data_IF_127659283434
#
_entry.id   IF_127659283434
#
_cell.length_a   1.000
_cell.length_b   1.000
_cell.length_c   1.000
_cell.angle_alpha   90.00
_cell.angle_beta   90.00
_cell.angle_gamma   90.00
#
_symmetry.space_group_name_H-M   'P 1'
#
loop_
_entity.id
_entity.type
_entity.pdbx_description
1 polymer ?
#
# COMPACT_ATOMS: atom_id res chain seq x y z
N UNK A 1 6.58 -6.93 0.11
CA UNK A 1 5.26 -6.47 0.08
C UNK A 1 4.63 -5.70 0.85
N UNK A 2 3.60 -4.54 0.81
CA UNK A 2 3.01 -3.72 1.22
C UNK A 2 1.50 -3.03 0.69
N UNK A 3 0.38 -3.41 1.49
CA UNK A 3 -0.56 -3.03 1.11
C UNK A 3 -1.16 -1.79 2.14
N UNK A 4 -2.18 -1.10 1.45
CA UNK A 4 -3.17 -0.08 2.59
C UNK A 4 -4.58 -0.21 2.09
N UNK A 5 -5.81 -0.21 2.93
CA UNK A 5 -6.52 -0.44 2.35
C UNK A 5 -7.30 0.79 3.26
N UNK A 6 -8.01 0.97 2.87
CA UNK A 6 -9.20 2.32 3.14
C UNK A 6 -10.30 1.32 2.80
N UNK A 7 -11.52 1.53 4.04
CA UNK A 7 -12.76 1.33 3.65
C UNK A 7 -13.90 2.40 4.78
N UNK A 8 -14.50 2.89 3.70
CA UNK A 8 -15.56 3.84 4.53
C UNK A 8 -16.74 3.05 4.98
N UNK A 9 -17.13 1.79 4.95
CA UNK A 9 -18.48 1.02 5.24
C UNK A 9 -17.85 0.66 6.78
N UNK A 10 -16.53 0.73 7.02
CA UNK A 10 -15.83 0.06 8.24
C UNK A 10 -15.28 1.24 9.21
N UNK A 11 -15.04 2.63 8.35
CA UNK A 11 -14.39 3.69 8.39
C UNK A 11 -13.14 3.85 8.94
N UNK A 12 -12.17 2.83 8.65
CA UNK A 12 -11.20 2.28 8.99
C UNK A 12 -9.76 2.43 7.90
N UNK A 13 -8.80 2.47 7.90
CA UNK A 13 -7.24 2.32 7.72
C UNK A 13 -6.41 1.47 7.74
N UNK A 14 -6.44 0.49 6.95
CA UNK A 14 -5.33 -0.95 8.07
C UNK A 14 -4.01 -0.61 6.48
N UNK A 15 -3.15 -0.77 7.43
CA UNK A 15 -1.44 -1.12 6.70
C UNK A 15 -1.51 -2.83 6.78
N UNK A 16 -0.77 -3.19 6.08
CA UNK A 16 -0.38 -4.63 5.72
C UNK A 16 1.25 -4.71 5.70
N UNK A 17 1.94 -5.38 6.20
CA UNK A 17 3.29 -5.94 5.55
C UNK A 17 3.51 -7.44 5.19
N UNK A 18 3.87 -8.06 4.10
CA UNK A 18 3.79 -9.34 3.83
C UNK A 18 2.64 -9.81 4.46
N UNK A 19 1.34 -9.50 4.35
CA UNK A 19 0.03 -9.75 3.96
C UNK A 19 -0.22 -9.97 5.43
N UNK A 20 0.62 -9.39 6.88
CA UNK A 20 0.09 -9.05 8.17
C UNK A 20 -0.34 -7.16 8.54
N UNK A 21 -1.40 -7.47 9.29
CA UNK A 21 -1.99 -5.96 9.67
C UNK A 21 -1.29 -5.90 10.43
N UNK A 22 -0.55 -4.29 10.10
CA UNK A 22 0.87 -4.35 11.53
C UNK A 22 0.29 -3.04 12.24
N UNK A 23 -0.87 -2.25 11.62
CA UNK A 23 -1.53 -1.04 11.99
C UNK A 23 -3.15 -0.99 11.10
N UNK A 24 -4.07 -0.68 11.88
CA UNK A 24 -5.20 -0.26 12.08
C UNK A 24 -5.45 1.47 12.73
N UNK A 25 -6.02 1.96 11.89
CA UNK A 25 -6.59 3.18 12.13
C UNK A 25 -8.22 3.36 11.73
N UNK A 26 -8.97 3.50 12.57
CA UNK A 26 -10.71 4.06 12.79
C UNK A 26 -10.95 5.80 12.63
N UNK A 27 -11.74 6.19 11.61
CA UNK A 27 -12.43 6.91 11.77
C UNK A 27 -13.86 7.48 12.67
N UNK A 28 -14.14 8.59 13.24
CA UNK A 28 -14.96 9.11 14.36
C UNK A 28 -16.01 9.28 12.99
N UNK A 29 -16.02 9.80 11.85
CA UNK A 29 -17.04 10.01 11.15
C UNK A 29 -17.20 9.54 9.98
N UNK A 30 -17.78 9.75 8.97
CA UNK A 30 -17.95 9.47 7.76
C UNK A 30 -17.07 10.44 6.62
N UNK A 31 -16.29 9.36 6.01
CA UNK A 31 -15.03 10.23 5.49
C UNK A 31 -15.02 9.76 4.03
N UNK A 32 -14.70 10.95 3.39
CA UNK A 32 -15.49 10.78 1.67
C UNK A 32 -13.91 10.87 0.87
N UNK A 33 -13.66 9.85 0.52
CA UNK A 33 -11.91 9.39 -0.55
C UNK A 33 -12.40 10.20 -1.32
N UNK A 34 -11.52 10.88 -2.03
CA UNK A 34 -11.05 12.04 -3.03
C UNK A 34 -9.94 11.89 -3.47
N UNK A 35 -9.46 10.78 -4.46
CA UNK A 35 -8.53 10.85 -4.78
C UNK A 35 -7.52 12.16 -5.74
N UNK A 36 -6.35 12.49 -5.39
CA UNK A 36 -5.70 13.99 -6.10
C UNK A 36 -4.94 13.36 -7.25
N UNK A 37 -4.06 13.91 -7.15
CA UNK A 37 -2.78 13.89 -7.85
C UNK A 37 -1.67 13.36 -7.25
N UNK A 38 -1.40 11.99 -7.62
CA UNK A 38 -0.67 10.39 -6.80
C UNK A 38 0.77 10.93 -7.74
N UNK A 39 1.93 10.41 -6.78
CA UNK A 39 3.29 10.00 -7.12
C UNK A 39 3.50 9.31 -6.42
N UNK A 40 4.87 8.29 -7.26
CA UNK A 40 5.54 7.13 -6.66
C UNK A 40 6.61 7.44 -6.46
N UNK A 41 7.05 6.51 -5.54
CA UNK A 41 8.52 6.75 -5.14
C UNK A 41 9.17 8.05 -5.07
N UNK A 42 8.60 8.86 -5.01
CA UNK A 42 8.70 10.59 -3.69
C UNK A 42 8.01 11.34 -3.47
N UNK A 43 8.46 12.26 -2.19
CA UNK A 43 6.75 13.13 -1.56
C UNK A 43 8.01 14.50 -1.82
N UNK A 44 7.61 15.14 -2.96
CA UNK A 44 7.89 16.48 -2.88
C UNK A 44 6.40 17.51 -2.54
N UNK A 45 6.86 18.40 -0.99
CA UNK A 45 6.21 19.27 -0.67
C UNK A 45 5.81 20.28 -2.14
N UNK A 46 4.74 21.26 -1.95
CA UNK A 46 4.37 22.16 -2.98
C UNK A 46 5.48 23.20 -2.45
N UNK A 47 5.72 23.57 -1.44
CA UNK A 47 6.63 24.90 -1.64
C UNK A 47 7.96 24.67 -2.22
N UNK A 48 8.80 26.03 -2.81
CA UNK A 48 9.63 26.00 -3.14
C UNK A 48 11.26 26.08 -2.56
N UNK A 49 10.80 26.14 -0.99
CA UNK A 49 11.75 26.18 -0.02
C UNK A 49 11.95 24.85 0.12
N UNK A 50 13.20 24.39 0.25
CA UNK A 50 14.15 22.97 0.41
C UNK A 50 13.92 22.73 1.43
N UNK A 51 12.75 21.23 0.66
CA UNK A 51 12.21 20.02 2.23
C UNK A 51 12.96 18.82 1.56
N UNK A 52 13.70 18.26 2.80
CA UNK A 52 14.06 16.81 2.75
C UNK A 52 14.05 16.35 1.11
N UNK A 53 14.55 15.54 0.46
CA UNK A 53 14.67 15.15 -0.41
C UNK A 53 14.26 14.09 0.51
N UNK A 54 12.81 13.55 0.13
CA UNK A 54 12.26 12.12 0.26
C UNK A 54 11.82 10.77 -0.83
N UNK A 55 12.75 11.06 -1.71
CA UNK A 55 12.91 9.89 -2.66
C UNK A 55 13.23 8.77 -2.31
N UNK A 56 12.06 7.88 -2.79
CA UNK A 56 12.46 6.20 -2.65
C UNK A 56 13.60 5.91 -3.18
N UNK A 57 14.43 5.17 -2.11
CA UNK A 57 15.61 4.33 -2.69
C UNK A 57 15.57 3.08 -2.49
N UNK A 58 15.29 2.75 -4.13
CA UNK A 58 14.99 1.33 -4.09
C UNK A 58 14.46 0.93 -5.27
N UNK A 59 13.81 -0.22 -5.85
CA UNK A 59 12.71 -1.19 -6.92
C UNK A 59 11.68 -1.00 -6.08
N UNK A 60 10.65 -0.51 -7.25
CA UNK A 60 8.78 -0.87 -6.83
C UNK A 60 8.51 -1.84 -8.50
N UNK A 61 7.78 -2.97 -7.94
CA UNK A 61 7.23 -3.43 -8.53
C UNK A 61 5.77 -3.92 -8.60
N UNK A 62 4.85 -4.52 -9.55
CA UNK A 62 3.44 -4.83 -9.22
C UNK A 62 2.64 -4.02 -8.63
N UNK A 63 2.70 -2.85 -9.02
CA UNK A 63 1.52 -1.65 -8.11
C UNK A 63 0.69 -1.79 -8.56
N UNK A 64 -0.54 -2.02 -7.92
CA UNK A 64 -2.04 -2.09 -8.39
C UNK A 64 -2.61 -1.49 -7.20
N UNK A 65 -4.05 -0.26 -8.17
CA UNK A 65 -4.98 0.13 -7.16
C UNK A 65 -6.38 -0.26 -7.26
N UNK A 66 -6.95 -0.46 -6.51
CA UNK A 66 -8.62 -1.38 -6.55
C UNK A 66 -9.23 -0.07 -5.93
N UNK A 67 -10.64 -0.40 -6.38
CA UNK A 67 -11.88 0.89 -6.37
C UNK A 67 -12.42 -0.23 -5.28
N UNK A 68 -12.06 -0.70 -4.07
CA UNK A 68 -13.08 -1.41 -3.39
C UNK A 68 -11.84 -1.73 -2.33
N UNK A 69 -12.06 -1.99 -0.59
CA UNK A 69 -11.56 -2.67 0.23
C UNK A 69 -11.21 -4.28 0.23
N UNK A 70 -9.90 -4.09 -0.09
CA UNK A 70 -9.50 -5.81 0.21
C UNK A 70 -9.24 -6.35 1.24
N UNK A 71 -9.77 -8.06 1.44
CA UNK A 71 -9.00 -8.31 2.74
C UNK A 71 -8.39 -9.38 2.78
N UNK A 72 -8.01 -9.35 4.25
CA UNK A 72 -6.78 -9.70 4.47
C UNK A 72 -6.55 -11.00 3.91
N UNK A 73 -7.62 -12.15 3.53
CA UNK A 73 -7.61 -12.94 2.61
C UNK A 73 -6.37 -12.82 0.96
N UNK A 74 -7.05 -11.91 0.34
CA UNK A 74 -6.48 -11.09 -1.10
C UNK A 74 -5.37 -10.87 -0.86
N UNK A 75 -5.11 -10.21 -0.05
CA UNK A 75 -3.67 -9.57 0.57
C UNK A 75 -2.56 -11.08 0.86
N UNK A 76 -2.91 -11.79 1.28
CA UNK A 76 -1.70 -13.10 1.52
C UNK A 76 -1.85 -13.79 0.34
N UNK A 77 -2.82 -14.23 -0.46
CA UNK A 77 -2.52 -15.06 -1.75
C UNK A 77 -1.89 -13.46 -2.51
N UNK A 78 -2.14 -12.18 -2.84
CA UNK A 78 -0.82 -11.24 -3.30
C UNK A 78 0.60 -11.77 -3.03
N UNK A 79 0.30 -11.65 -1.83
CA UNK A 79 1.95 -11.76 -1.10
C UNK A 79 2.63 -13.13 -1.53
N UNK A 80 1.69 -14.02 -1.46
CA UNK A 80 1.94 -15.49 -1.67
C UNK A 80 2.45 -15.50 -4.09
N UNK A 81 1.58 -14.97 -4.22
CA UNK A 81 1.77 -14.85 -6.21
C UNK A 81 3.02 -13.97 -5.99
N UNK A 82 3.48 -13.11 -5.34
CA UNK A 82 4.58 -12.07 -5.86
C UNK A 82 5.93 -13.10 -5.19
N UNK A 83 5.96 -13.77 -4.31
CA UNK A 83 6.90 -14.50 -4.00
C UNK A 83 7.88 -15.17 -4.95
N UNK A 84 8.86 -14.73 -5.26
CA UNK A 84 10.07 -15.12 -6.22
C UNK A 84 9.36 -16.78 -5.90
N UNK A 85 9.42 -17.51 -7.62
CA UNK A 85 9.19 -19.26 -7.24
C UNK A 85 10.81 -19.53 -7.25
N UNK A 86 11.19 -20.60 -7.04
CA UNK A 86 12.45 -21.10 -6.47
C UNK A 86 12.93 -21.45 -7.63
N UNK A 87 13.93 -20.87 -8.27
CA UNK A 87 14.34 -21.14 -9.93
C UNK A 87 14.97 -22.05 -10.41
N UNK A 88 14.90 -23.05 -9.24
CA UNK A 88 15.57 -24.49 -9.05
C UNK A 88 15.48 -25.49 -7.94
N UNK A 89 14.63 -26.35 -8.24
CA UNK A 89 14.20 -27.12 -7.60
C UNK A 89 15.59 -28.52 -7.80
N UNK A 90 16.66 -28.74 -6.67
CA UNK A 90 17.04 -29.96 -7.58
C UNK A 90 16.55 -31.40 -7.04
N UNK A 91 16.08 -32.25 -8.41
CA UNK A 91 15.56 -33.47 -7.98
C UNK A 91 16.82 -34.39 -7.30
#
# INVERSE_FOLDING_TARGET
HVASVISTPTRSQQIYVNGIMVRERTWRQDEMIRPGSCRIGNWLPETKDRLANRSFRGRIDELAIWNRALTQQEITRMVDAGRPGMLWSKE
#
